data_IF_865903535684
#
_entry.id   IF_865903535684
#
_cell.length_a   1.000
_cell.length_b   1.000
_cell.length_c   1.000
_cell.angle_alpha   90.00
_cell.angle_beta   90.00
_cell.angle_gamma   90.00
#
_symmetry.space_group_name_H-M   'P 1'
#
loop_
_entity.id
_entity.type
_entity.pdbx_description
1 polymer ?
#
# COMPACT_ATOMS: atom_id res chain seq x y z
N UNK A 1 -6.36 1.40 15.91
CA UNK A 1 -6.82 1.93 14.41
C UNK A 1 -6.34 0.57 13.69
N UNK A 2 -6.78 -0.54 13.54
CA UNK A 2 -6.36 -1.75 12.63
C UNK A 2 -6.80 -0.82 11.39
N UNK A 3 -6.02 -0.79 10.34
CA UNK A 3 -5.86 -0.31 8.83
C UNK A 3 -7.12 -0.58 7.70
N UNK A 4 -6.43 -2.57 7.99
CA UNK A 4 -7.72 -2.74 7.17
C UNK A 4 -9.47 -2.60 7.44
N UNK A 5 -9.44 -2.56 8.15
CA UNK A 5 -11.34 -1.72 9.20
C UNK A 5 -11.34 -0.61 8.08
N UNK A 6 -10.88 0.10 7.70
CA UNK A 6 -11.16 1.09 7.27
C UNK A 6 -11.39 1.32 6.00
N UNK A 7 -11.49 -0.43 5.54
CA UNK A 7 -11.55 -0.18 3.79
C UNK A 7 -12.77 -0.95 3.65
N UNK A 8 -13.84 -0.88 2.66
CA UNK A 8 -14.19 -1.66 2.40
C UNK A 8 -13.94 -3.39 1.75
N UNK A 9 -14.97 -4.14 1.80
CA UNK A 9 -14.60 -5.45 1.37
C UNK A 9 -14.76 -5.49 0.07
N UNK A 10 -14.02 -6.57 -0.25
CA UNK A 10 -13.72 -6.90 -1.80
C UNK A 10 -15.15 -6.63 -2.30
N UNK A 11 -16.26 -7.48 -1.89
CA UNK A 11 -17.48 -7.43 -2.77
C UNK A 11 -18.15 -5.90 -2.72
N UNK A 12 -17.98 -5.46 -1.79
CA UNK A 12 -18.82 -3.98 -1.57
C UNK A 12 -17.88 -2.97 -2.69
N UNK A 13 -16.29 -3.32 -2.82
CA UNK A 13 -15.58 -2.25 -4.06
C UNK A 13 -16.10 -2.71 -5.37
N UNK A 14 -16.73 -4.00 -5.45
CA UNK A 14 -17.11 -4.38 -6.92
C UNK A 14 -18.72 -4.26 -7.04
N UNK A 15 -18.92 -3.40 -6.23
CA UNK A 15 -20.80 -3.07 -6.60
C UNK A 15 -21.30 -2.35 -7.96
N UNK A 16 -20.37 -1.41 -8.36
CA UNK A 16 -20.13 -0.83 -9.98
C UNK A 16 -20.11 -1.80 -10.98
N UNK A 17 -19.32 -2.60 -10.69
CA UNK A 17 -18.94 -4.06 -11.69
C UNK A 17 -20.41 -4.39 -12.16
N UNK A 18 -21.35 -5.49 -11.76
CA UNK A 18 -22.17 -5.47 -12.10
C UNK A 18 -23.41 -4.81 -13.28
N UNK A 19 -23.49 -3.45 -13.08
CA UNK A 19 -23.79 -2.16 -13.64
C UNK A 19 -22.72 -1.94 -14.94
N UNK A 20 -21.66 -1.83 -14.84
CA UNK A 20 -20.47 -1.68 -15.78
C UNK A 20 -20.05 -3.23 -16.80
N UNK A 21 -20.62 -4.25 -16.16
CA UNK A 21 -20.71 -5.65 -17.08
C UNK A 21 -21.67 -5.07 -18.36
N UNK A 22 -23.16 -5.24 -17.49
CA UNK A 22 -24.65 -4.92 -18.60
C UNK A 22 -24.34 -3.76 -19.07
N UNK A 23 -23.68 -2.64 -18.76
CA UNK A 23 -23.63 -1.54 -19.83
C UNK A 23 -22.36 -1.92 -21.11
N UNK A 24 -21.57 -2.60 -20.54
CA UNK A 24 -20.69 -3.22 -21.64
C UNK A 24 -21.50 -4.24 -23.17
N UNK A 25 -22.04 -5.63 -21.94
CA UNK A 25 -22.75 -6.14 -22.98
C UNK A 25 -23.50 -5.99 -23.66
N UNK A 26 -24.77 -4.87 -23.20
CA UNK A 26 -25.57 -4.05 -23.74
C UNK A 26 -24.56 -3.10 -25.40
N UNK A 27 -23.98 -2.83 -25.25
CA UNK A 27 -22.84 -2.02 -26.48
C UNK A 27 -22.13 -3.12 -27.29
N UNK A 28 -21.57 -4.09 -26.38
CA UNK A 28 -21.11 -5.09 -27.43
C UNK A 28 -22.28 -6.17 -28.23
N UNK A 29 -23.54 -5.96 -27.72
CA UNK A 29 -24.53 -6.75 -28.49
C UNK A 29 -24.16 -8.65 -27.51
N UNK A 30 -23.58 -8.95 -26.79
CA UNK A 30 -23.05 -9.90 -26.14
C UNK A 30 -24.24 -10.38 -25.40
N UNK A 31 -24.33 -11.39 -24.46
CA UNK A 31 -24.44 -12.10 -23.03
C UNK A 31 -23.18 -11.49 -22.11
N UNK A 32 -23.69 -12.17 -21.25
CA UNK A 32 -22.48 -11.67 -20.00
C UNK A 32 -21.65 -12.64 -20.31
N UNK A 33 -22.13 -14.16 -20.58
CA UNK A 33 -21.40 -15.30 -20.82
C UNK A 33 -22.58 -16.08 -21.71
N UNK A 34 -21.02 -17.04 -22.50
CA UNK A 34 -21.86 -17.27 -23.54
C UNK A 34 -20.36 -18.47 -24.14
N UNK A 35 -20.49 -19.55 -24.75
CA UNK A 35 -19.99 -20.60 -25.09
C UNK A 35 -19.98 -20.01 -27.00
N UNK A 36 -18.82 -19.99 -27.38
CA UNK A 36 -18.37 -19.50 -28.39
C UNK A 36 -17.99 -20.59 -29.51
N UNK A 37 -17.69 -20.48 -30.96
CA UNK A 37 -17.73 -21.65 -32.05
C UNK A 37 -16.80 -22.23 -31.66
N UNK A 38 -15.87 -21.86 -30.67
CA UNK A 38 -14.23 -22.44 -30.70
C UNK A 38 -14.57 -23.77 -29.13
N UNK A 39 -15.48 -23.75 -28.87
CA UNK A 39 -16.23 -24.49 -27.36
C UNK A 39 -15.26 -23.92 -25.94
N UNK A 40 -15.21 -22.73 -26.06
CA UNK A 40 -14.53 -22.15 -25.28
C UNK A 40 -15.79 -21.02 -24.37
N UNK A 41 -16.18 -21.05 -23.01
CA UNK A 41 -16.98 -20.70 -21.98
C UNK A 41 -16.48 -19.12 -22.34
N UNK A 42 -17.24 -17.79 -22.85
CA UNK A 42 -16.37 -16.49 -22.83
C UNK A 42 -17.50 -15.91 -21.73
N UNK A 43 -16.73 -14.82 -20.92
CA UNK A 43 -17.21 -14.47 -19.88
C UNK A 43 -16.86 -12.88 -19.59
N UNK A 44 -18.12 -11.88 -19.86
CA UNK A 44 -17.50 -10.61 -19.24
C UNK A 44 -17.28 -10.51 -18.00
N UNK A 45 -16.20 -10.66 -17.24
CA UNK A 45 -16.36 -10.48 -15.80
C UNK A 45 -15.68 -8.72 -14.64
N UNK A 46 -15.46 -7.92 -16.22
CA UNK A 46 -15.40 -6.15 -15.62
C UNK A 46 -15.75 -5.34 -16.82
N UNK A 47 -15.79 -4.48 -16.50
CA UNK A 47 -16.34 -3.10 -17.86
C UNK A 47 -16.21 -2.07 -17.37
N UNK A 48 -16.12 -1.19 -18.56
CA UNK A 48 -16.24 0.07 -18.28
C UNK A 48 -16.83 0.81 -19.94
N UNK A 49 -17.32 2.20 -19.58
CA UNK A 49 -18.06 2.43 -20.68
C UNK A 49 -18.18 3.97 -20.78
N UNK A 50 -17.24 4.91 -21.82
CA UNK A 50 -17.07 6.34 -21.85
C UNK A 50 -17.55 6.91 -23.13
N UNK A 51 -18.79 7.07 -23.38
CA UNK A 51 -19.38 7.43 -24.60
C UNK A 51 -19.20 6.64 -25.64
N UNK A 52 -18.38 6.76 -26.55
CA UNK A 52 -18.28 5.58 -28.19
C UNK A 52 -16.44 4.55 -27.69
N UNK A 53 -16.19 4.74 -26.51
CA UNK A 53 -15.09 4.45 -25.53
C UNK A 53 -15.99 3.20 -24.65
N UNK A 54 -14.97 1.24 -25.09
CA UNK A 54 -15.48 0.32 -24.39
C UNK A 54 -14.34 -0.14 -24.10
N UNK A 55 -14.46 -0.43 -22.64
CA UNK A 55 -13.05 -1.34 -22.26
C UNK A 55 -13.88 -2.53 -21.47
N UNK A 56 -12.96 -3.52 -21.47
CA UNK A 56 -13.84 -4.84 -20.47
C UNK A 56 -12.48 -6.10 -20.39
N UNK A 57 -13.22 -6.93 -19.26
CA UNK A 57 -12.07 -8.08 -19.21
C UNK A 57 -12.71 -9.20 -19.67
N UNK A 58 -12.46 -9.92 -20.21
CA UNK A 58 -12.92 -11.51 -20.59
C UNK A 58 -12.26 -12.24 -20.32
N UNK A 59 -12.88 -13.13 -19.53
CA UNK A 59 -12.43 -14.56 -19.05
C UNK A 59 -12.89 -15.52 -20.26
N UNK A 60 -11.52 -15.96 -20.28
CA UNK A 60 -11.82 -17.95 -21.53
C UNK A 60 -11.65 -18.54 -20.73
N UNK A 61 -12.36 -19.29 -20.69
CA UNK A 61 -12.03 -21.02 -20.13
C UNK A 61 -12.43 -22.04 -20.74
N UNK A 62 -11.90 -23.38 -20.77
CA UNK A 62 -12.34 -24.78 -21.61
C UNK A 62 -11.97 -25.35 -20.19
N UNK A 63 -12.71 -26.42 -20.06
CA UNK A 63 -12.55 -27.74 -19.23
C UNK A 63 -12.29 -28.79 -20.52
N UNK A 64 -10.92 -29.80 -20.11
CA UNK A 64 -10.47 -30.34 -21.01
C UNK A 64 -10.53 -31.45 -20.04
N UNK A 65 -11.22 -32.62 -19.62
CA UNK A 65 -10.93 -33.25 -18.96
C UNK A 65 -10.54 -33.20 -17.68
N UNK A 66 -10.73 -32.36 -16.74
CA UNK A 66 -9.78 -32.15 -15.52
C UNK A 66 -9.18 -31.24 -15.61
N UNK A 67 -8.40 -30.63 -16.51
CA UNK A 67 -7.83 -29.09 -17.02
C UNK A 67 -8.95 -28.34 -17.20
N UNK A 68 -8.68 -26.99 -16.35
CA UNK A 68 -9.44 -25.87 -16.80
C UNK A 68 -7.96 -24.62 -17.18
N UNK A 69 -8.48 -24.28 -19.23
CA UNK A 69 -7.59 -23.67 -19.68
C UNK A 69 -8.49 -22.11 -18.63
N UNK A 70 -7.73 -21.23 -18.49
CA UNK A 70 -8.39 -20.22 -18.04
C UNK A 70 -7.42 -19.10 -18.86
N UNK A 71 -7.70 -17.78 -19.42
CA UNK A 71 -7.36 -16.57 -19.92
C UNK A 71 -8.21 -15.63 -19.64
N UNK A 72 -7.41 -14.49 -19.51
CA UNK A 72 -8.14 -13.05 -19.07
C UNK A 72 -7.58 -12.07 -20.03
N UNK A 73 -8.43 -11.50 -20.99
CA UNK A 73 -8.10 -10.66 -22.22
C UNK A 73 -8.78 -8.84 -21.73
N UNK A 74 -8.44 -7.92 -21.35
CA UNK A 74 -8.70 -6.65 -21.72
C UNK A 74 -8.55 -6.48 -22.87
N UNK A 75 -9.72 -5.82 -23.47
CA UNK A 75 -10.33 -5.56 -24.49
C UNK A 75 -10.64 -4.24 -24.53
N UNK A 76 -9.85 -3.26 -25.57
CA UNK A 76 -10.76 -1.77 -25.51
C UNK A 76 -11.18 -1.51 -27.21
N UNK A 77 -12.22 -0.38 -27.25
CA UNK A 77 -12.92 -0.82 -28.35
C UNK A 77 -13.56 1.28 -28.66
N UNK A 78 -13.08 1.76 -29.54
CA UNK A 78 -13.55 2.89 -29.91
C UNK A 78 -14.40 2.96 -30.88
N UNK A 79 -15.94 3.07 -30.86
CA UNK A 79 -16.94 3.32 -31.95
C UNK A 79 -16.90 1.59 -32.30
N UNK A 80 -16.84 1.14 -33.73
CA UNK A 80 -16.48 -0.08 -33.92
C UNK A 80 -15.07 -0.85 -33.93
N UNK A 81 -14.08 0.40 -33.63
CA UNK A 81 -12.26 -0.49 -34.02
C UNK A 81 -11.71 -0.94 -32.52
N UNK A 82 -11.52 -2.07 -32.72
CA UNK A 82 -10.69 -2.56 -31.42
C UNK A 82 -9.27 -2.11 -31.51
N UNK A 83 -8.88 -1.47 -30.47
CA UNK A 83 -8.13 -0.24 -30.41
C UNK A 83 -6.62 -1.01 -29.65
N UNK A 84 -6.99 -1.88 -28.78
CA UNK A 84 -6.06 -2.70 -27.89
C UNK A 84 -7.04 -4.25 -27.75
N UNK A 85 -6.20 -5.16 -27.26
CA UNK A 85 -6.11 -6.17 -26.63
C UNK A 85 -4.89 -6.30 -25.87
N UNK A 86 -5.03 -7.11 -24.50
CA UNK A 86 -3.76 -7.13 -23.68
C UNK A 86 -4.41 -8.37 -22.74
N UNK A 87 -3.82 -9.55 -23.06
CA UNK A 87 -3.70 -10.46 -21.91
C UNK A 87 -3.17 -10.22 -20.62
N UNK A 88 -4.10 -10.28 -19.52
CA UNK A 88 -4.10 -9.86 -17.93
C UNK A 88 -3.02 -10.64 -17.73
N UNK A 89 -1.74 -10.07 -17.03
CA UNK A 89 -1.05 -10.95 -16.10
C UNK A 89 -1.44 -11.27 -14.95
N UNK A 90 -1.44 -12.74 -14.48
CA UNK A 90 -1.50 -13.54 -13.75
C UNK A 90 -0.76 -14.60 -13.03
N UNK A 91 0.02 -14.56 -12.05
CA UNK A 91 0.70 -15.54 -11.54
C UNK A 91 0.11 -17.04 -11.59
N UNK A 92 -1.62 -17.62 -11.73
CA UNK A 92 -2.07 -18.72 -12.28
C UNK A 92 -3.41 -18.07 -12.22
N UNK A 93 -4.35 -18.11 -13.44
CA UNK A 93 -5.38 -17.38 -13.78
C UNK A 93 -6.82 -18.70 -13.33
N UNK A 94 -6.04 -19.93 -12.99
CA UNK A 94 -7.07 -21.25 -12.29
C UNK A 94 -7.40 -20.27 -11.08
N UNK A 95 -6.73 -19.68 -10.36
CA UNK A 95 -7.15 -18.95 -9.35
C UNK A 95 -7.87 -17.95 -9.08
N UNK A 96 -8.24 -17.46 -10.27
CA UNK A 96 -9.33 -16.01 -10.55
C UNK A 96 -8.55 -15.18 -10.23
N UNK A 97 -8.98 -14.26 -11.40
CA UNK A 97 -8.89 -13.04 -11.68
C UNK A 97 -10.15 -12.17 -11.15
N UNK A 98 -10.02 -11.08 -10.22
CA UNK A 98 -11.33 -10.40 -9.95
C UNK A 98 -11.04 -9.22 -9.88
N UNK A 99 -11.66 -8.58 -11.18
CA UNK A 99 -11.72 -6.41 -11.19
C UNK A 99 -12.84 -6.01 -10.03
N UNK A 100 -11.77 -5.32 -9.88
CA UNK A 100 -12.84 -4.64 -8.44
C UNK A 100 -12.78 -3.19 -9.32
N UNK A 101 -11.79 -2.54 -10.45
CA UNK A 101 -12.11 -1.37 -10.71
C UNK A 101 -11.40 -1.42 -12.58
N UNK A 102 -12.58 -0.54 -13.00
CA UNK A 102 -12.14 -0.51 -14.42
C UNK A 102 -12.88 0.66 -14.88
N UNK A 103 -11.82 1.80 -15.41
CA UNK A 103 -12.67 2.92 -16.02
C UNK A 103 -11.62 3.36 -16.82
N UNK A 104 -12.16 4.34 -17.96
CA UNK A 104 -11.19 5.04 -18.84
C UNK A 104 -10.23 6.75 -18.28
N UNK A 105 -9.57 6.73 -18.31
CA UNK A 105 -9.13 8.02 -18.30
C UNK A 105 -8.17 8.44 -19.60
N UNK A 106 -8.72 9.16 -19.74
CA UNK A 106 -8.51 10.31 -21.06
C UNK A 106 -7.96 8.46 -22.10
N UNK A 107 -6.99 8.52 -23.11
CA UNK A 107 -6.92 7.44 -23.72
C UNK A 107 -6.62 6.50 -23.52
N UNK A 108 -6.62 5.78 -22.08
CA UNK A 108 -6.34 4.97 -21.26
C UNK A 108 -7.06 4.24 -20.36
N UNK A 109 -7.08 2.91 -19.92
CA UNK A 109 -7.96 2.51 -19.00
C UNK A 109 -6.83 2.01 -17.64
N UNK A 110 -7.65 2.54 -16.48
CA UNK A 110 -6.82 2.24 -14.87
C UNK A 110 -7.88 1.27 -14.70
N UNK A 111 -7.13 -0.33 -14.74
CA UNK A 111 -7.66 -1.50 -13.99
C UNK A 111 -7.30 -1.88 -12.21
N UNK A 112 -7.96 -2.05 -11.61
CA UNK A 112 -7.89 -2.48 -9.92
C UNK A 112 -8.17 -3.47 -10.33
N UNK A 113 -7.31 -5.14 -10.26
CA UNK A 113 -7.68 -6.31 -10.21
C UNK A 113 -7.03 -7.09 -8.96
N UNK A 114 -7.61 -8.44 -8.19
CA UNK A 114 -6.82 -8.89 -7.50
C UNK A 114 -7.11 -10.44 -8.06
N UNK A 115 -5.80 -10.80 -7.82
CA UNK A 115 -5.13 -12.52 -7.73
C UNK A 115 -5.19 -13.12 -6.54
N UNK A 116 -4.55 -14.64 -6.56
CA UNK A 116 -4.61 -15.25 -5.51
C UNK A 116 -3.75 -14.65 -4.44
N UNK A 117 -3.00 -13.99 -4.74
CA UNK A 117 -1.56 -13.32 -3.64
C UNK A 117 -1.53 -12.18 -3.77
N UNK A 118 -1.91 -11.07 -4.60
CA UNK A 118 -1.95 -9.53 -4.78
C UNK A 118 -3.29 -8.69 -5.38
N UNK A 119 -3.09 -7.95 -5.11
CA UNK A 119 -4.35 -6.50 -5.57
C UNK A 119 -2.50 -5.51 -6.70
N UNK A 120 -3.57 -5.43 -7.51
CA UNK A 120 -2.67 -5.06 -9.16
C UNK A 120 -3.60 -3.79 -9.02
N UNK A 121 -3.33 -2.68 -9.28
CA UNK A 121 -3.64 -1.61 -9.98
C UNK A 121 -2.86 -1.46 -11.37
N UNK A 122 -3.27 -1.48 -12.38
CA UNK A 122 -2.17 -0.90 -13.62
C UNK A 122 -2.71 -0.04 -14.51
N UNK A 123 -2.38 0.54 -15.60
CA UNK A 123 -2.82 1.31 -16.68
C UNK A 123 -2.34 1.21 -18.02
N UNK A 124 -3.17 1.24 -18.66
CA UNK A 124 -3.12 0.67 -20.20
C UNK A 124 -3.62 1.38 -21.01
N UNK A 125 -3.02 2.27 -21.83
CA UNK A 125 -3.04 2.79 -23.05
C UNK A 125 -3.42 2.20 -24.42
N UNK A 126 -3.91 2.71 -25.40
CA UNK A 126 -4.04 2.40 -26.94
C UNK A 126 -2.53 1.70 -27.54
N UNK A 127 -1.08 2.06 -26.85
CA UNK A 127 -0.26 1.71 -26.88
C UNK A 127 0.87 1.51 -26.38
N UNK A 128 2.10 0.76 -26.35
CA UNK A 128 2.83 0.35 -25.12
C UNK A 128 3.14 -0.53 -24.41
N UNK A 129 3.59 -0.71 -23.75
CA UNK A 129 3.72 -1.31 -22.27
C UNK A 129 2.53 -1.46 -21.19
N UNK A 130 1.68 -2.27 -21.00
CA UNK A 130 0.90 -1.78 -19.45
C UNK A 130 1.87 -1.55 -18.23
N UNK A 131 1.37 -0.71 -17.33
CA UNK A 131 1.86 0.15 -16.23
C UNK A 131 1.48 -0.32 -15.07
N UNK A 132 2.56 -1.60 -14.39
CA UNK A 132 1.59 -1.91 -13.54
C UNK A 132 2.20 -1.54 -12.15
N UNK A 133 1.35 -2.00 -10.33
CA UNK A 133 2.13 -1.57 -9.19
C UNK A 133 1.63 -2.53 -8.42
N UNK A 134 1.81 -3.15 -7.73
CA UNK A 134 1.25 -4.23 -6.52
C UNK A 134 0.82 -3.23 -5.66
N UNK A 135 -0.34 -3.40 -4.91
CA UNK A 135 -0.86 -2.39 -3.65
C UNK A 135 -1.43 -3.20 -2.61
N UNK A 136 -1.54 -2.34 -1.33
CA UNK A 136 -2.28 -3.42 -0.55
C UNK A 136 -3.37 -4.26 -1.00
N UNK A 137 -3.89 -5.25 -0.48
CA UNK A 137 -5.07 -5.94 -0.43
C UNK A 137 -6.84 -5.12 -0.17
N UNK A 138 -6.52 -4.30 0.60
CA UNK A 138 -7.88 -3.07 1.36
C UNK A 138 -7.26 -1.85 0.38
N UNK A 139 -8.27 -1.65 -0.41
CA UNK A 139 -8.05 -0.31 -1.29
C UNK A 139 -9.44 0.42 -1.53
N UNK A 140 -9.54 1.48 -2.03
CA UNK A 140 -10.51 2.05 -2.57
C UNK A 140 -10.02 3.43 -3.79
N UNK A 141 -11.02 3.76 -4.37
CA UNK A 141 -10.69 4.97 -5.35
C UNK A 141 -11.33 6.27 -4.60
N UNK A 142 -10.99 7.60 -4.33
CA UNK A 142 -11.64 8.51 -4.11
C UNK A 142 -11.09 9.78 -5.21
N UNK A 143 -12.09 10.17 -6.17
CA UNK A 143 -11.82 10.98 -7.23
C UNK A 143 -10.80 10.53 -7.97
N UNK A 144 -9.15 10.89 -7.67
CA UNK A 144 -8.34 10.62 -8.77
C UNK A 144 -7.16 9.93 -7.82
N UNK A 145 -7.83 9.61 -6.71
CA UNK A 145 -6.70 9.25 -5.53
C UNK A 145 -6.97 7.60 -5.16
N UNK A 146 -6.33 6.53 -5.43
CA UNK A 146 -6.53 5.18 -4.98
C UNK A 146 -5.81 5.41 -3.45
N UNK A 147 -6.31 5.39 -2.51
CA UNK A 147 -5.84 4.63 -0.85
C UNK A 147 -5.93 2.95 -1.01
N UNK A 148 -5.02 2.62 -0.43
CA UNK A 148 -5.09 1.43 -0.67
C UNK A 148 -3.91 1.10 1.18
N UNK A 149 -4.27 -0.06 1.72
CA UNK A 149 -3.28 -0.13 2.79
C UNK A 149 -2.00 -0.28 3.00
N UNK A 150 -1.30 0.31 3.90
CA UNK A 150 -0.12 0.04 3.86
C UNK A 150 0.49 -0.83 4.61
N UNK A 151 2.12 -1.29 4.38
CA UNK A 151 2.94 -2.16 5.12
C UNK A 151 3.09 -1.72 6.38
N UNK A 152 3.32 -0.32 6.23
CA UNK A 152 3.81 0.25 7.87
C UNK A 152 2.61 0.43 8.33
N UNK A 153 2.28 -0.07 10.00
CA UNK A 153 1.39 0.14 10.45
C UNK A 153 0.74 1.60 10.93
N UNK A 154 -0.74 1.62 10.44
CA UNK A 154 -0.92 2.96 10.60
C UNK A 154 -0.53 3.88 9.85
N UNK A 155 -0.59 3.75 8.56
CA UNK A 155 -0.29 4.41 6.99
C UNK A 155 -1.29 3.96 6.16
N UNK A 156 -1.76 4.57 5.27
CA UNK A 156 -2.69 4.15 3.83
C UNK A 156 -1.87 4.93 2.83
N UNK A 157 -1.33 4.08 1.88
CA UNK A 157 -0.57 4.36 0.77
C UNK A 157 -1.26 5.80 -0.09
N UNK A 158 -1.11 5.83 -0.72
CA UNK A 158 -1.68 7.39 -1.61
C UNK A 158 -1.41 7.41 -3.11
N UNK A 159 -2.27 6.58 -3.87
CA UNK A 159 -1.12 6.80 -5.65
C UNK A 159 -2.45 7.17 -6.52
N UNK A 160 -1.31 8.67 -7.04
CA UNK A 160 -2.54 9.78 -8.24
C UNK A 160 -2.71 8.99 -9.47
N UNK A 161 -3.68 8.68 -9.47
CA UNK A 161 -4.40 8.14 -10.82
C UNK A 161 -4.28 8.82 -12.05
N UNK A 162 -4.43 8.88 -13.37
CA UNK A 162 -4.08 7.56 -14.02
C UNK A 162 -2.67 6.96 -13.82
N UNK A 163 -1.90 8.55 -13.48
CA UNK A 163 -0.65 8.16 -13.79
C UNK A 163 0.51 6.80 -12.40
N UNK A 164 -0.55 6.49 -12.01
CA UNK A 164 0.09 5.45 -10.59
C UNK A 164 1.20 5.41 -10.21
N UNK A 165 1.68 7.23 -9.91
CA UNK A 165 2.20 8.25 -8.77
C UNK A 165 1.95 7.94 -7.55
N UNK A 166 3.26 7.68 -6.41
CA UNK A 166 3.09 7.42 -5.52
C UNK A 166 3.15 8.68 -5.10
N UNK A 167 2.30 8.82 -3.51
CA UNK A 167 2.35 10.51 -2.99
C UNK A 167 2.61 9.94 -1.90
N UNK A 168 3.13 10.78 -1.04
CA UNK A 168 3.09 11.12 0.43
C UNK A 168 2.06 9.73 1.23
N UNK A 169 2.37 9.13 2.24
CA UNK A 169 1.28 8.24 2.98
C UNK A 169 0.07 9.30 3.40
N UNK A 170 -0.95 8.69 3.93
CA UNK A 170 -1.94 9.45 5.40
C UNK A 170 -1.70 8.45 5.91
N UNK A 171 -1.75 9.17 7.97
CA UNK A 171 -2.15 8.38 8.68
C UNK A 171 -3.39 8.02 8.90
N UNK A 172 -3.78 6.86 9.52
CA UNK A 172 -5.19 6.20 9.16
C UNK A 172 -5.68 6.99 9.37
N UNK A 173 -6.03 7.94 10.88
CA UNK A 173 -7.28 8.98 10.93
C UNK A 173 -7.13 9.94 10.00
N UNK A 174 -6.45 10.28 9.38
CA UNK A 174 -6.62 10.59 8.36
C UNK A 174 -7.36 10.52 7.16
N UNK A 175 -6.87 9.10 6.71
CA UNK A 175 -7.84 8.57 5.68
C UNK A 175 -9.10 8.09 6.00
N UNK A 176 -9.48 7.78 7.06
CA UNK A 176 -10.95 7.70 7.85
C UNK A 176 -11.91 8.69 7.49
N UNK A 177 -11.31 10.00 7.60
CA UNK A 177 -11.79 11.32 7.30
C UNK A 177 -11.97 11.29 5.80
N UNK A 178 -10.71 11.35 5.24
CA UNK A 178 -11.24 11.14 3.89
C UNK A 178 -12.19 10.19 2.93
N UNK A 179 -12.01 9.24 3.98
CA UNK A 179 -13.51 8.13 3.37
C UNK A 179 -15.05 8.69 3.57
N UNK A 180 -15.17 9.07 5.05
CA UNK A 180 -15.91 9.36 5.35
C UNK A 180 -16.45 10.73 4.66
N UNK A 181 -15.79 11.50 3.82
CA UNK A 181 -15.70 12.97 2.91
C UNK A 181 -16.58 12.24 1.80
N UNK A 182 -15.99 11.10 1.19
CA UNK A 182 -15.88 10.29 -0.10
C UNK A 182 -14.98 11.13 -0.96
N UNK A 183 -13.81 12.02 -0.72
CA UNK A 183 -13.04 12.69 -0.98
C UNK A 183 -11.31 12.63 -0.67
N UNK A 184 -10.54 12.69 -1.25
CA UNK A 184 -9.01 12.05 -0.82
C UNK A 184 -8.17 13.29 -1.49
N UNK A 185 -7.76 15.04 -0.85
CA UNK A 185 -7.05 15.60 -1.93
C UNK A 185 -5.38 15.28 -2.65
N UNK A 186 -5.38 15.20 -4.18
CA UNK A 186 -3.97 14.35 -4.33
C UNK A 186 -2.95 15.49 -3.66
N UNK A 187 -2.38 14.39 -2.71
CA UNK A 187 -1.08 14.64 -1.77
C UNK A 187 0.09 15.34 -2.41
N UNK A 188 1.21 15.72 -1.74
CA UNK A 188 2.56 15.91 -2.66
C UNK A 188 3.09 14.20 -2.75
N UNK A 189 3.89 14.19 -4.20
CA UNK A 189 4.88 13.35 -4.18
C UNK A 189 5.88 12.80 -3.35
N UNK A 190 6.16 11.92 -3.47
CA UNK A 190 7.09 11.22 -2.78
C UNK A 190 8.60 12.57 -2.96
N UNK A 191 9.04 12.77 -1.90
CA UNK A 191 10.16 13.49 -1.57
C UNK A 191 11.29 12.51 -2.25
N UNK A 192 12.26 13.60 -3.22
CA UNK A 192 13.50 13.38 -3.48
C UNK A 192 14.38 13.17 -2.83
N UNK A 193 14.52 14.65 -1.53
CA UNK A 193 14.79 15.09 -1.05
C UNK A 193 14.64 14.67 0.45
N UNK A 194 15.14 13.63 0.70
CA UNK A 194 14.93 12.79 2.15
C UNK A 194 15.08 13.83 3.34
N UNK A 195 16.78 13.77 3.64
CA UNK A 195 17.68 14.92 4.50
C UNK A 195 16.84 15.91 4.99
N UNK A 196 16.49 16.36 3.84
CA UNK A 196 15.42 17.62 3.93
C UNK A 196 14.18 17.84 4.92
N UNK A 197 13.18 16.91 4.21
CA UNK A 197 12.07 16.24 5.06
C UNK A 197 12.48 16.17 6.56
N UNK A 198 13.36 15.01 6.76
CA UNK A 198 13.85 14.44 7.95
C UNK A 198 14.12 15.37 9.06
N UNK A 199 14.99 16.64 8.68
CA UNK A 199 15.15 17.40 9.20
C UNK A 199 13.53 18.78 9.79
N UNK A 200 12.56 18.60 8.66
CA UNK A 200 11.52 19.44 8.69
C UNK A 200 10.70 18.61 9.86
N UNK A 201 10.71 17.19 10.06
CA UNK A 201 10.16 16.50 10.42
C UNK A 201 10.93 16.87 12.09
N UNK A 202 12.13 16.94 12.04
CA UNK A 202 12.84 16.30 13.69
C UNK A 202 12.59 17.98 13.87
N UNK A 203 12.19 19.16 13.41
CA UNK A 203 11.59 20.46 13.74
C UNK A 203 10.57 20.67 14.57
N UNK A 204 9.61 19.58 13.64
CA UNK A 204 7.90 19.71 14.28
C UNK A 204 8.13 18.69 15.63
N UNK A 205 9.33 18.07 16.00
CA UNK A 205 9.04 16.96 17.16
C UNK A 205 10.02 17.90 18.18
N UNK A 206 9.56 18.82 18.59
CA UNK A 206 11.13 19.49 19.80
C UNK A 206 11.06 18.96 21.17
N UNK A 207 10.35 17.98 21.17
CA UNK A 207 10.23 17.36 22.42
C UNK A 207 11.18 15.80 22.55
N UNK A 208 11.47 15.87 21.63
CA UNK A 208 12.91 14.31 21.35
C UNK A 208 14.16 15.35 20.94
N UNK A 209 15.32 14.40 21.70
CA UNK A 209 16.30 14.94 21.86
C UNK A 209 16.89 14.15 19.99
N UNK A 210 17.86 14.60 19.06
CA UNK A 210 18.68 14.33 18.11
C UNK A 210 19.03 13.08 17.99
N UNK A 211 19.23 12.15 18.67
CA UNK A 211 19.06 10.49 18.51
C UNK A 211 18.34 10.05 18.47
N UNK A 212 17.28 10.62 19.01
CA UNK A 212 15.68 9.47 19.75
C UNK A 212 14.75 10.01 18.71
N UNK A 213 14.94 11.70 17.89
CA UNK A 213 14.10 11.93 16.71
C UNK A 213 14.80 11.06 15.67
N UNK A 214 15.95 10.95 15.48
CA UNK A 214 16.39 10.21 14.39
C UNK A 214 15.84 8.49 14.47
N UNK A 215 15.82 8.59 15.77
CA UNK A 215 15.51 6.78 15.25
C UNK A 215 13.78 6.78 15.22
N UNK A 216 12.89 7.87 15.93
CA UNK A 216 11.29 7.78 15.61
C UNK A 216 11.03 7.60 14.31
N UNK A 217 11.73 9.16 13.30
CA UNK A 217 11.63 9.35 12.15
C UNK A 217 12.11 8.25 11.33
N UNK A 218 13.15 7.45 11.28
CA UNK A 218 13.53 6.30 10.53
C UNK A 218 12.84 5.13 10.99
N UNK A 219 12.08 4.90 11.98
CA UNK A 219 11.57 3.39 12.59
C UNK A 219 10.25 3.91 12.38
N UNK A 220 9.56 5.42 11.50
CA UNK A 220 8.01 5.07 12.10
C UNK A 220 7.67 5.97 10.69
N UNK A 221 8.35 7.08 10.41
CA UNK A 221 8.21 8.02 9.41
C UNK A 221 8.93 7.47 7.75
N UNK A 222 9.92 6.34 7.42
CA UNK A 222 10.76 6.27 6.26
C UNK A 222 9.89 5.91 5.12
N UNK A 223 8.35 5.48 5.06
CA UNK A 223 7.42 5.36 4.03
C UNK A 223 7.22 7.00 3.22
N UNK A 224 7.66 7.97 4.24
CA UNK A 224 7.11 9.34 3.38
C UNK A 224 8.44 9.82 2.27
N UNK A 225 9.36 8.92 2.28
CA UNK A 225 10.88 9.58 1.34
C UNK A 225 11.12 7.82 0.80
N UNK A 226 10.90 7.11 0.97
CA UNK A 226 11.43 5.26 0.53
C UNK A 226 11.17 5.85 -1.36
N UNK A 227 12.19 5.34 -1.99
CA UNK A 227 11.60 4.97 -3.18
C UNK A 227 11.05 3.95 -3.50
N UNK A 228 9.73 4.15 -4.39
CA UNK A 228 8.84 2.88 -3.92
C UNK A 228 9.59 2.31 -5.47
N UNK A 229 9.10 1.33 -5.58
CA UNK A 229 9.63 0.39 -7.10
C UNK A 229 9.09 1.04 -8.16
N UNK A 230 9.40 1.09 -9.37
CA UNK A 230 9.28 1.85 -10.69
C UNK A 230 8.18 1.03 -10.96
N UNK A 231 7.03 1.37 -12.08
CA UNK A 231 6.24 0.84 -12.82
C UNK A 231 6.49 -0.46 -13.00
N UNK A 232 6.16 -1.21 -13.09
CA UNK A 232 6.18 -2.65 -13.78
C UNK A 232 5.66 -2.89 -14.86
N UNK A 233 6.23 -3.70 -16.60
CA UNK A 233 6.01 -3.36 -17.08
C UNK A 233 5.27 -5.17 -17.66
N UNK A 234 5.84 -5.99 -16.22
CA UNK A 234 5.32 -7.55 -16.34
C UNK A 234 4.96 -7.85 -15.13
N UNK A 235 3.85 -9.15 -14.77
CA UNK A 235 3.59 -9.16 -13.50
C UNK A 235 5.23 -10.45 -13.00
N UNK A 236 5.86 -10.66 -13.79
CA UNK A 236 7.01 -11.49 -13.12
C UNK A 236 8.48 -10.58 -12.43
N UNK A 237 8.25 -9.17 -12.95
CA UNK A 237 9.10 -8.11 -12.09
C UNK A 237 7.83 -7.61 -11.01
N UNK A 238 6.95 -7.32 -11.11
CA UNK A 238 6.01 -7.04 -10.23
C UNK A 238 6.24 -7.95 -8.60
N UNK A 239 6.38 -9.35 -9.31
CA UNK A 239 6.36 -10.73 -8.57
C UNK A 239 7.84 -10.21 -8.03
N UNK A 240 8.83 -9.98 -8.54
CA UNK A 240 10.21 -10.22 -7.85
C UNK A 240 11.21 -8.99 -7.02
N UNK A 241 10.05 -8.15 -7.37
CA UNK A 241 9.42 -7.05 -6.28
C UNK A 241 9.23 -7.56 -4.95
N UNK A 242 10.13 -8.09 -3.92
CA UNK A 242 9.14 -8.60 -2.52
C UNK A 242 10.52 -7.38 -1.81
N UNK A 243 9.85 -6.42 -1.18
CA UNK A 243 10.24 -5.63 -0.34
C UNK A 243 10.51 -6.64 0.96
N UNK A 244 12.16 -6.67 1.23
CA UNK A 244 12.60 -8.39 1.86
C UNK A 244 12.67 -8.11 3.38
N UNK A 245 12.09 -7.28 4.22
CA UNK A 245 11.99 -6.80 4.91
C UNK A 245 10.59 -6.17 6.05
N UNK A 246 10.38 -6.92 6.99
CA UNK A 246 9.35 -5.60 8.02
C UNK A 246 9.71 -4.79 8.49
N UNK A 247 8.85 -3.88 8.50
CA UNK A 247 8.86 -2.63 9.12
C UNK A 247 9.35 -2.41 10.56
N UNK A 248 10.16 -1.68 10.40
CA UNK A 248 11.40 -1.45 11.68
C UNK A 248 10.37 -0.51 12.92
N UNK A 249 8.77 -0.77 12.96
CA UNK A 249 8.18 0.05 13.91
C UNK A 249 8.15 0.16 15.09
N UNK A 250 8.64 -1.00 15.58
CA UNK A 250 8.83 -1.56 17.16
C UNK A 250 10.53 -1.74 17.55
N UNK A 251 10.81 -0.88 16.78
CA UNK A 251 12.82 -1.04 17.13
C UNK A 251 12.89 0.00 17.99
N UNK A 252 11.71 1.57 18.61
CA UNK A 252 12.03 2.19 19.65
C UNK A 252 11.37 1.49 21.11
N UNK A 253 10.72 0.29 20.88
CA UNK A 253 10.76 -0.55 21.66
C UNK A 253 11.33 -1.47 22.54
N UNK A 254 11.99 -2.23 21.45
CA UNK A 254 13.17 -2.89 21.64
C UNK A 254 14.17 -2.02 22.22
N UNK A 255 14.73 -0.97 22.10
CA UNK A 255 15.96 -0.07 21.95
C UNK A 255 15.57 -0.17 23.69
N UNK A 256 13.99 0.44 24.34
CA UNK A 256 13.70 0.72 25.71
C UNK A 256 13.92 -0.63 26.40
N UNK A 257 13.87 -1.54 25.77
CA UNK A 257 13.96 -3.24 26.85
C UNK A 257 14.92 -3.20 26.71
N UNK A 258 16.00 -2.73 26.00
CA UNK A 258 17.74 -3.00 26.03
C UNK A 258 18.21 -2.06 26.89
N UNK A 259 17.41 -0.92 26.86
CA UNK A 259 18.46 0.17 27.64
C UNK A 259 18.63 0.35 29.28
N UNK A 260 19.89 1.04 29.79
CA UNK A 260 19.68 1.21 31.48
C UNK A 260 18.20 1.86 31.69
N UNK A 261 18.14 1.52 33.32
CA UNK A 261 17.21 2.28 33.81
C UNK A 261 16.96 3.92 33.86
N UNK A 262 18.09 4.48 33.60
CA UNK A 262 18.02 5.86 33.65
C UNK A 262 17.83 5.89 32.10
N UNK A 263 18.06 5.94 31.51
CA UNK A 263 18.00 5.78 29.34
C UNK A 263 16.43 5.47 29.55
N UNK A 264 15.67 4.57 29.90
CA UNK A 264 14.44 4.15 29.84
C UNK A 264 13.42 4.90 30.11
N UNK A 265 14.04 5.81 31.14
CA UNK A 265 13.06 7.37 32.13
C UNK A 265 12.76 8.04 31.04
N UNK A 266 14.58 8.13 30.34
CA UNK A 266 14.61 9.66 29.25
C UNK A 266 14.03 9.37 27.95
N UNK A 267 14.02 7.62 27.34
CA UNK A 267 13.04 7.42 26.41
C UNK A 267 11.66 7.51 26.92
N UNK A 268 11.38 6.96 27.73
CA UNK A 268 10.22 7.21 27.97
C UNK A 268 9.11 8.85 28.49
N UNK A 269 9.56 9.38 28.73
CA UNK A 269 9.78 11.03 28.79
C UNK A 269 9.47 11.60 27.68
N UNK A 270 10.04 11.29 26.62
CA UNK A 270 10.39 11.82 24.87
C UNK A 270 9.19 11.23 24.43
N UNK A 271 9.05 10.15 24.40
CA UNK A 271 7.63 8.99 23.71
C UNK A 271 6.30 9.79 24.09
N UNK A 272 6.48 10.01 25.62
CA UNK A 272 4.99 10.97 25.69
C UNK A 272 4.97 12.37 25.62
N UNK A 273 6.13 13.09 25.61
CA UNK A 273 6.26 14.21 25.25
C UNK A 273 5.72 14.71 24.23
N UNK A 274 6.33 13.17 22.80
CA UNK A 274 5.84 13.08 21.62
C UNK A 274 4.60 12.93 21.16
N UNK A 275 4.46 11.71 22.16
CA UNK A 275 2.71 11.24 21.80
C UNK A 275 1.30 12.62 22.75
N UNK A 276 2.01 13.60 23.12
CA UNK A 276 1.28 14.29 23.47
C UNK A 276 0.72 15.68 22.88
N UNK A 277 1.84 15.93 22.18
CA UNK A 277 1.82 16.94 20.88
C UNK A 277 0.64 16.86 20.24
N UNK A 278 -0.37 18.62 20.96
CA UNK A 278 -1.27 18.71 20.03
C UNK A 278 -0.81 19.33 18.42
N UNK A 279 -1.58 18.87 17.87
CA UNK A 279 -1.24 19.08 16.42
C UNK A 279 -1.52 20.33 16.12
N UNK A 280 -1.03 21.80 14.93
CA UNK A 280 -1.45 22.46 15.14
C UNK A 280 -3.09 22.77 14.38
N UNK A 281 -3.68 23.55 14.36
CA UNK A 281 -4.86 23.82 13.22
C UNK A 281 -3.98 23.65 11.82
N UNK A 282 -4.76 22.42 10.76
CA UNK A 282 -4.17 22.25 10.04
C UNK A 282 -4.99 22.23 9.08
N UNK A 283 -4.74 23.01 8.05
CA UNK A 283 -6.05 22.76 6.71
C UNK A 283 -5.71 22.48 5.77
N UNK A 284 -4.72 21.76 5.36
CA UNK A 284 -3.82 21.38 4.27
C UNK A 284 -3.17 19.78 4.32
N UNK A 285 -3.48 18.96 4.16
CA UNK A 285 -3.56 17.67 3.87
C UNK A 285 -2.39 17.42 2.94
N UNK A 286 -1.46 18.16 2.63
CA UNK A 286 -0.36 17.94 1.78
C UNK A 286 1.00 18.10 2.28
N UNK A 287 0.69 19.13 3.64
CA UNK A 287 2.14 18.92 4.29
C UNK A 287 2.78 17.62 4.83
N UNK A 288 3.30 16.99 3.83
CA UNK A 288 4.18 15.96 4.29
C UNK A 288 5.15 15.36 5.50
N UNK A 289 5.55 16.88 6.15
CA UNK A 289 6.79 16.86 7.08
C UNK A 289 5.39 17.15 8.72
N UNK A 290 4.01 17.65 8.72
CA UNK A 290 3.24 17.69 8.99
C UNK A 290 1.96 16.31 9.34
N UNK A 291 2.02 15.39 8.21
CA UNK A 291 1.64 14.44 8.29
C UNK A 291 2.25 13.37 8.95
N UNK A 292 4.08 13.49 8.69
CA UNK A 292 4.90 12.78 9.52
C UNK A 292 4.60 12.54 10.90
N UNK A 293 4.74 13.86 11.51
CA UNK A 293 4.89 14.00 12.92
C UNK A 293 3.40 13.85 13.61
N UNK A 294 2.21 13.84 12.88
CA UNK A 294 1.00 13.14 13.05
C UNK A 294 1.08 11.77 13.89
N UNK A 295 1.64 11.13 12.01
CA UNK A 295 1.69 9.69 12.72
C UNK A 295 2.83 9.15 13.72
N UNK A 296 4.00 10.21 13.79
CA UNK A 296 5.10 9.77 14.88
C UNK A 296 4.06 9.90 16.11
N UNK A 297 3.18 11.05 16.58
CA UNK A 297 2.78 11.07 17.29
C UNK A 297 2.14 10.13 17.78
N UNK A 298 0.73 9.91 17.00
CA UNK A 298 0.06 8.82 17.18
C UNK A 298 0.76 7.10 17.16
N UNK A 299 2.08 6.57 16.92
CA UNK A 299 2.55 5.99 17.14
C UNK A 299 3.26 5.38 18.70
N UNK A 300 4.07 7.21 18.83
CA UNK A 300 4.70 7.08 20.03
C UNK A 300 3.73 6.61 21.40
N UNK A 301 2.31 6.95 20.93
CA UNK A 301 0.99 6.80 22.38
C UNK A 301 0.96 5.24 22.14
N UNK A 302 1.27 4.64 21.05
CA UNK A 302 1.23 2.91 20.93
C UNK A 302 3.06 2.05 21.89
N UNK A 303 3.70 3.17 21.98
CA UNK A 303 5.09 3.15 22.21
C UNK A 303 4.88 2.94 24.10
N UNK A 304 4.77 4.07 24.25
CA UNK A 304 4.41 4.59 25.65
C UNK A 304 3.88 3.01 25.96
N UNK A 305 2.57 3.09 25.87
CA UNK A 305 1.76 1.84 26.25
C UNK A 305 2.27 0.32 26.16
N UNK A 306 2.90 0.05 25.30
CA UNK A 306 3.80 -1.34 25.15
C UNK A 306 5.32 -1.19 26.31
N UNK A 307 5.90 0.31 26.57
CA UNK A 307 7.28 0.38 26.98
C UNK A 307 6.70 0.09 28.35
N UNK A 308 5.53 1.09 29.03
CA UNK A 308 4.95 0.39 30.09
C UNK A 308 4.31 -0.45 30.83
N UNK A 309 3.70 -1.44 29.50
CA UNK A 309 3.01 -2.91 29.50
C UNK A 309 5.00 -3.82 29.86
N UNK A 310 5.87 -3.69 29.05
CA UNK A 310 6.67 -4.40 29.02
C UNK A 310 6.51 -5.50 27.95
N UNK A 311 5.62 -5.21 27.27
CA UNK A 311 5.33 -6.34 26.05
C UNK A 311 4.60 -5.53 24.44
N UNK A 312 4.64 -6.10 23.45
CA UNK A 312 4.45 -5.61 22.60
C UNK A 312 2.13 -5.54 22.68
N UNK A 313 1.57 -4.98 22.20
CA UNK A 313 0.00 -4.88 22.34
C UNK A 313 -0.72 -5.98 21.93
N UNK A 314 -1.58 -6.73 22.11
CA UNK A 314 -2.08 -7.89 21.68
C UNK A 314 -2.33 -7.95 20.32
N UNK A 315 -2.21 -9.00 19.61
CA UNK A 315 -2.07 -9.24 17.85
C UNK A 315 -1.18 -9.02 17.42
N UNK A 316 -0.14 -7.40 18.24
CA UNK A 316 0.87 -7.37 17.41
C UNK A 316 2.12 -8.41 16.97
N UNK A 317 2.56 -8.45 16.17
CA UNK A 317 3.90 -9.31 16.60
C UNK A 317 5.29 -8.14 15.52
N UNK A 318 6.49 -8.96 16.00
CA UNK A 318 7.38 -7.83 15.28
C UNK A 318 8.13 -9.48 14.52
N UNK A 319 7.92 -9.29 13.08
CA UNK A 319 8.99 -10.62 12.43
C UNK A 319 10.16 -9.07 11.86
N UNK A 320 10.33 -8.54 12.40
CA UNK A 320 11.79 -7.56 11.69
C UNK A 320 13.00 -8.30 12.43
N UNK A 321 13.09 -9.04 13.44
CA UNK A 321 14.03 -9.76 13.73
C UNK A 321 14.35 -11.13 13.01
N UNK A 322 13.66 -11.39 12.41
CA UNK A 322 13.54 -13.02 11.57
C UNK A 322 15.24 -13.13 10.87
N UNK A 323 15.86 -13.60 10.30
CA UNK A 323 17.03 -13.77 9.80
C UNK A 323 17.16 -13.00 7.76
N UNK A 324 15.84 -13.13 7.15
CA UNK A 324 15.69 -13.03 5.98
C UNK A 324 15.15 -11.48 6.15
N UNK A 325 14.25 -10.84 6.75
CA UNK A 325 13.87 -9.60 7.25
C UNK A 325 15.45 -8.57 7.67
N UNK A 326 15.83 -9.46 8.44
CA UNK A 326 17.34 -8.68 8.74
C UNK A 326 18.45 -8.83 7.78
N UNK A 327 18.71 -9.55 6.95
CA UNK A 327 19.12 -9.45 5.83
C UNK A 327 18.75 -8.68 4.37
N UNK A 328 17.64 -8.29 4.49
CA UNK A 328 17.07 -7.70 3.89
C UNK A 328 17.69 -6.18 4.06
N UNK A 329 17.37 -6.00 5.53
CA UNK A 329 17.28 -4.40 5.77
C UNK A 329 18.45 -3.77 6.30
N UNK A 330 19.75 -4.97 6.28
CA UNK A 330 21.35 -4.51 6.23
C UNK A 330 21.60 -3.96 5.30
N UNK A 331 20.92 -4.12 3.77
CA UNK A 331 20.70 -3.28 2.58
C UNK A 331 20.27 -1.49 2.59
N UNK A 332 19.69 -1.65 3.36
CA UNK A 332 18.46 -0.34 3.30
C UNK A 332 19.18 0.90 4.38
N UNK A 333 20.57 1.14 4.26
CA UNK A 333 21.34 2.30 5.57
C UNK A 333 20.74 3.63 4.83
N UNK A 334 21.13 3.86 4.01
CA UNK A 334 20.66 4.87 3.11
C UNK A 334 19.55 5.45 3.35
N UNK A 335 18.72 4.39 3.78
CA UNK A 335 17.53 5.05 3.58
C UNK A 335 16.90 5.70 5.44
N UNK A 336 17.89 5.47 5.87
CA UNK A 336 17.32 5.54 7.69
C UNK A 336 18.63 6.73 7.94
N UNK A 337 17.85 7.52 8.88
CA UNK A 337 18.76 8.76 9.88
C UNK A 337 19.73 7.80 10.55
N UNK A 338 20.91 8.43 10.39
CA UNK A 338 22.10 7.61 11.43
C UNK A 338 21.92 7.12 13.09
N UNK A 339 20.71 8.05 13.49
CA UNK A 339 20.69 7.23 14.91
C UNK A 339 19.53 6.28 14.78
N UNK A 340 18.98 6.25 14.04
CA UNK A 340 17.74 5.26 13.91
C UNK A 340 19.15 3.68 13.86
N UNK A 341 19.84 3.53 12.68
CA UNK A 341 20.80 3.01 11.80
C UNK A 341 21.50 2.17 13.08
N UNK A 342 22.39 3.44 14.26
CA UNK A 342 23.07 3.33 15.30
C UNK A 342 22.21 2.18 16.12
N UNK A 343 20.89 2.47 16.36
CA UNK A 343 20.58 1.29 17.52
C UNK A 343 20.07 0.26 17.00
N UNK A 344 20.00 -0.03 15.67
CA UNK A 344 19.54 -1.00 14.87
C UNK A 344 21.23 -1.97 15.15
N UNK A 345 21.99 -1.42 14.49
CA UNK A 345 23.29 -2.25 14.87
C UNK A 345 23.75 -2.49 16.12
N UNK A 346 23.57 -1.94 17.00
CA UNK A 346 23.40 -2.38 18.61
C UNK A 346 22.68 -3.50 18.85
N UNK A 347 21.81 -3.22 18.26
CA UNK A 347 20.15 -4.45 18.47
C UNK A 347 20.85 -6.00 18.02
N UNK A 348 21.21 -5.53 16.59
CA UNK A 348 21.50 -6.78 15.72
C UNK A 348 21.84 -8.07 16.27
N UNK A 349 23.36 -7.59 16.91
CA UNK A 349 23.65 -8.83 17.96
C UNK A 349 22.79 -9.75 18.74
N UNK A 350 21.42 -9.45 19.47
CA UNK A 350 20.98 -10.07 19.82
C UNK A 350 19.30 -10.20 19.26
N UNK A 351 19.21 -10.11 17.87
CA UNK A 351 17.95 -10.16 17.19
C UNK A 351 17.47 -11.23 17.59
N UNK A 352 17.73 -12.87 17.79
CA UNK A 352 17.28 -14.16 18.34
C UNK A 352 16.52 -14.18 19.83
N UNK A 353 17.44 -13.09 20.86
CA UNK A 353 16.71 -12.89 21.80
C UNK A 353 15.13 -12.13 21.75
N UNK A 354 15.57 -11.05 20.86
CA UNK A 354 14.47 -10.01 20.49
C UNK A 354 13.38 -10.67 19.82
N UNK A 355 13.78 -11.42 18.82
CA UNK A 355 12.55 -12.14 18.11
C UNK A 355 11.28 -12.95 19.65
N UNK A 356 12.61 -13.30 20.17
CA UNK A 356 11.78 -14.37 21.20
C UNK A 356 10.89 -13.71 22.55
N UNK A 357 11.20 -12.33 22.25
CA UNK A 357 10.62 -11.42 23.91
C UNK A 357 9.79 -10.96 23.32
N UNK A 358 9.61 -10.63 21.53
CA UNK A 358 8.56 -10.51 20.91
C UNK A 358 7.19 -11.25 20.53
N UNK A 359 8.09 -12.51 20.94
CA UNK A 359 6.97 -13.71 20.51
C UNK A 359 5.81 -14.21 22.05
N UNK A 360 6.39 -13.73 22.76
CA UNK A 360 5.88 -13.87 24.41
C UNK A 360 4.67 -13.01 24.73
N UNK A 361 3.64 -13.61 24.63
CA UNK A 361 2.27 -12.90 24.65
C UNK A 361 1.89 -12.73 26.59
#
# INVERSE_FOLDING_TARGET
>A
MDVGALFPEWEEVGEEQPAAIAAVCARLGVEREWLAEDDYIHAIVGGAVEGERVAWVEKVEKDDGGWVDVDYFLRMRVGATQVREWTVDTYNPYFGCEVGHLRWWDDAVVMVYREKHRTIVCRVGPEGAPQLRVVGFAWTVLNEVLLCESRANGLVERIHLPALRPMAPLPAALADRSMAMGACPVGQPITREPTVLQRQIAAGLPAASGPIAELLIGALAYRFWEPRPPLFATYQEAYADDHPWNTPCWLPFYWYCASSAAERAVLLAQLEAVAARAPEAFADEDDTAELACRHIAARCAKLVTACRAGRLPDGESCYFWVDWSQEGFAGAEALFPAGMWAVWQALRPRARELRAFGERR
#
